data_IF_140307745830
#
_entry.id   IF_140307745830
#
_cell.length_a   1.000
_cell.length_b   1.000
_cell.length_c   1.000
_cell.angle_alpha   90.00
_cell.angle_beta   90.00
_cell.angle_gamma   90.00
#
_symmetry.space_group_name_H-M   'P 1'
#
loop_
_entity.id
_entity.type
_entity.pdbx_description
1 polymer ?
#
# COMPACT_ATOMS: atom_id res chain seq x y z
N UNK A 1 -3.81 24.77 -22.08
CA UNK A 1 -4.11 24.64 -20.78
C UNK A 1 -4.41 23.30 -20.23
N UNK A 2 -5.42 22.62 -21.05
CA UNK A 2 -6.05 21.48 -20.73
C UNK A 2 -5.42 20.17 -20.74
N UNK A 3 -3.91 20.39 -21.89
CA UNK A 3 -2.69 18.81 -22.06
C UNK A 3 -2.22 18.97 -20.81
N UNK A 4 -2.02 19.88 -20.41
CA UNK A 4 -0.76 20.11 -19.35
C UNK A 4 -1.59 19.36 -18.35
N UNK A 5 -2.64 19.79 -17.49
CA UNK A 5 -3.52 18.97 -16.69
C UNK A 5 -4.13 17.35 -16.61
N UNK A 6 -4.35 17.37 -17.86
CA UNK A 6 -4.40 15.90 -18.66
C UNK A 6 -2.97 15.09 -18.12
N UNK A 7 -1.99 15.75 -19.17
CA UNK A 7 -0.85 15.18 -18.74
C UNK A 7 -0.07 14.60 -17.05
N UNK A 8 -0.16 16.18 -16.36
CA UNK A 8 0.13 15.55 -14.81
C UNK A 8 -0.95 14.61 -14.21
N UNK A 9 -2.10 14.53 -14.52
CA UNK A 9 -2.93 13.44 -13.82
C UNK A 9 -2.57 12.12 -14.61
N UNK A 10 -2.06 11.90 -15.97
CA UNK A 10 -1.10 10.51 -16.55
C UNK A 10 -0.19 10.46 -15.94
N UNK A 11 0.74 11.30 -15.21
CA UNK A 11 1.82 11.20 -14.28
C UNK A 11 1.55 11.25 -12.73
N UNK A 12 0.61 11.18 -12.37
CA UNK A 12 -0.07 10.98 -10.81
C UNK A 12 -0.33 9.30 -11.07
N UNK A 13 -1.07 8.95 -12.62
CA UNK A 13 -1.54 7.69 -12.93
C UNK A 13 -0.53 6.54 -12.43
N UNK A 14 0.77 7.06 -13.50
CA UNK A 14 1.66 5.81 -13.63
C UNK A 14 2.60 5.89 -12.41
N UNK A 15 2.98 7.11 -11.44
CA UNK A 15 3.70 7.11 -10.38
C UNK A 15 2.83 6.59 -8.94
N UNK A 16 1.54 6.28 -9.33
CA UNK A 16 0.83 5.75 -8.05
C UNK A 16 0.84 4.04 -8.72
N UNK A 17 0.74 3.71 -9.63
CA UNK A 17 0.73 2.24 -10.36
C UNK A 17 2.40 1.85 -10.11
N UNK A 18 3.53 2.60 -10.23
CA UNK A 18 4.68 2.15 -9.87
C UNK A 18 5.17 2.23 -8.56
N UNK A 19 4.48 2.82 -7.50
CA UNK A 19 5.01 2.56 -6.35
C UNK A 19 4.00 1.49 -5.34
N UNK A 20 2.71 1.53 -6.09
CA UNK A 20 1.97 0.20 -5.87
C UNK A 20 2.57 -0.94 -6.10
N UNK A 21 3.17 -1.19 -7.68
CA UNK A 21 4.11 -2.75 -7.73
C UNK A 21 5.38 -2.57 -7.12
N UNK A 22 6.15 -1.39 -6.26
CA UNK A 22 6.76 -1.75 -5.28
C UNK A 22 6.56 -1.55 -4.01
N UNK A 23 5.68 -1.46 -3.23
CA UNK A 23 4.58 -1.83 -2.21
C UNK A 23 4.55 -3.24 -2.36
N UNK A 24 4.11 -3.90 -3.37
CA UNK A 24 4.33 -5.78 -3.60
C UNK A 24 5.73 -6.41 -3.32
N UNK A 25 6.23 -5.34 -4.16
CA UNK A 25 7.79 -6.22 -4.25
C UNK A 25 8.32 -5.94 -2.70
N UNK A 26 8.34 -4.64 -1.94
CA UNK A 26 8.66 -4.67 -0.60
C UNK A 26 7.94 -5.84 0.45
N UNK A 27 6.79 -5.54 -0.03
CA UNK A 27 6.33 -6.86 1.02
C UNK A 27 6.33 -8.25 1.00
N UNK A 28 6.81 -8.37 -0.19
CA UNK A 28 7.39 -9.60 -0.83
C UNK A 28 8.14 -9.97 0.10
N UNK A 29 9.04 -8.82 -0.34
CA UNK A 29 10.58 -9.17 0.48
C UNK A 29 10.65 -9.64 1.81
N UNK A 30 9.81 -8.59 2.31
CA UNK A 30 9.44 -8.27 3.83
C UNK A 30 8.82 -9.51 4.37
N UNK A 31 8.27 -10.79 3.58
CA UNK A 31 7.14 -12.05 3.82
C UNK A 31 8.45 -12.79 3.79
N UNK A 32 9.79 -12.82 2.54
CA UNK A 32 10.61 -14.11 2.59
C UNK A 32 11.97 -13.97 3.10
N UNK A 33 12.43 -12.82 3.77
CA UNK A 33 13.38 -12.71 4.73
C UNK A 33 13.59 -12.31 5.76
N UNK A 34 12.02 -11.75 6.00
CA UNK A 34 12.01 -10.96 7.38
C UNK A 34 11.06 -12.09 8.10
N UNK A 35 10.47 -12.95 7.61
CA UNK A 35 8.79 -13.64 8.31
C UNK A 35 7.82 -12.81 8.48
N UNK A 36 8.07 -11.19 8.21
CA UNK A 36 7.06 -10.22 9.11
C UNK A 36 5.85 -10.74 8.09
N UNK A 37 4.84 -10.81 9.02
CA UNK A 37 3.38 -11.34 8.64
C UNK A 37 2.78 -9.79 8.69
N UNK A 38 2.91 -8.97 7.76
CA UNK A 38 2.07 -7.96 7.16
C UNK A 38 0.33 -8.12 7.72
N UNK A 39 -0.22 -7.59 8.33
CA UNK A 39 -1.90 -7.11 8.72
C UNK A 39 -2.75 -6.43 7.64
N UNK A 40 -2.30 -8.21 6.74
CA UNK A 40 -2.81 -7.14 5.34
C UNK A 40 -4.60 -7.89 5.38
N UNK A 41 -5.21 -6.41 5.63
CA UNK A 41 -6.71 -6.95 5.59
C UNK A 41 -7.55 -8.08 4.92
N UNK A 42 -6.77 -8.75 3.36
CA UNK A 42 -7.32 -9.85 2.37
C UNK A 42 -6.56 -10.84 3.51
N UNK A 43 -5.18 -11.10 3.85
CA UNK A 43 -4.84 -12.17 4.52
C UNK A 43 -6.12 -12.47 5.56
N UNK A 44 -5.98 -11.61 6.69
CA UNK A 44 -7.55 -11.97 7.80
C UNK A 44 -8.69 -12.09 7.37
N UNK A 45 -8.85 -11.25 6.52
CA UNK A 45 -10.41 -11.44 6.03
C UNK A 45 -11.14 -13.28 4.98
N UNK A 46 -10.03 -12.98 4.00
CA UNK A 46 -10.20 -14.17 3.08
C UNK A 46 -9.26 -15.20 3.70
N UNK A 47 -8.63 -15.52 4.50
CA UNK A 47 -7.60 -16.96 5.06
C UNK A 47 -6.34 -16.94 4.06
N UNK A 48 -6.32 -16.08 3.35
CA UNK A 48 -5.26 -16.48 2.13
C UNK A 48 -3.75 -16.52 2.77
N UNK A 49 -2.62 -16.87 2.27
CA UNK A 49 -1.25 -16.81 2.41
C UNK A 49 -0.84 -15.45 2.03
N UNK A 50 0.07 -14.79 2.93
CA UNK A 50 0.12 -13.25 2.54
C UNK A 50 0.79 -12.86 1.67
N UNK A 51 1.53 -13.64 0.77
CA UNK A 51 1.55 -13.27 -0.66
C UNK A 51 0.27 -12.95 -1.75
N UNK A 52 -0.31 -14.10 -1.71
CA UNK A 52 -1.74 -14.06 -2.26
C UNK A 52 -2.52 -12.48 -2.11
N UNK A 53 -2.56 -12.29 -1.17
CA UNK A 53 -3.00 -11.59 -0.01
C UNK A 53 -2.86 -10.10 -0.74
N UNK A 54 -1.45 -10.26 -0.76
CA UNK A 54 -0.51 -8.72 -1.21
C UNK A 54 -0.83 -8.80 -2.62
N UNK A 55 -0.89 -9.77 -3.42
CA UNK A 55 -1.05 -9.72 -4.84
C UNK A 55 -2.37 -8.70 -4.93
N UNK A 56 -3.50 -9.77 -4.64
CA UNK A 56 -5.07 -9.40 -4.65
C UNK A 56 -4.85 -8.07 -4.03
N UNK A 57 -4.61 -7.43 -2.66
CA UNK A 57 -4.69 -6.20 -2.58
C UNK A 57 -3.77 -5.18 -3.68
N UNK A 58 -2.84 -5.82 -4.42
CA UNK A 58 -2.37 -4.65 -5.34
C UNK A 58 -3.31 -4.81 -7.01
N UNK A 59 -3.66 -5.54 -7.25
CA UNK A 59 -4.68 -5.76 -8.11
C UNK A 59 -6.20 -4.82 -7.61
N UNK A 60 -6.68 -5.04 -6.58
CA UNK A 60 -7.81 -4.38 -6.00
C UNK A 60 -7.31 -2.93 -6.62
N UNK A 61 -6.19 -2.56 -5.59
CA UNK A 61 -5.86 -0.53 -5.86
C UNK A 61 -5.60 -0.38 -6.95
N UNK A 62 -5.19 -1.12 -7.66
CA UNK A 62 -4.94 -0.55 -9.44
C UNK A 62 -5.87 -0.33 -10.20
N UNK A 63 -7.41 -1.31 -9.79
CA UNK A 63 -8.31 -1.21 -10.32
C UNK A 63 -8.99 0.26 -9.62
N UNK A 64 -8.69 0.38 -8.48
CA UNK A 64 -9.16 1.82 -7.95
C UNK A 64 -8.43 2.77 -8.74
N UNK A 65 -7.37 2.97 -8.40
CA UNK A 65 -6.74 4.04 -9.25
C UNK A 65 -6.78 4.09 -10.69
N UNK A 66 -6.96 3.60 -11.62
CA UNK A 66 -7.24 3.50 -12.44
C UNK A 66 -8.57 3.96 -12.93
N UNK A 67 -9.79 3.26 -12.26
CA UNK A 67 -11.21 3.88 -11.75
C UNK A 67 -10.76 5.23 -11.35
N UNK A 68 -10.29 6.24 -10.56
CA UNK A 68 -10.39 7.33 -10.21
C UNK A 68 -9.56 8.17 -11.12
N UNK A 69 -8.66 7.22 -11.70
CA UNK A 69 -8.22 8.67 -13.30
C UNK A 69 -9.16 8.68 -14.01
N UNK A 70 -9.86 7.51 -14.45
CA UNK A 70 -10.93 7.98 -15.50
C UNK A 70 -12.04 8.52 -14.92
N UNK A 71 -12.25 8.77 -13.89
CA UNK A 71 -13.65 9.84 -13.09
C UNK A 71 -12.56 11.03 -13.21
N UNK A 72 -11.24 10.93 -13.05
CA UNK A 72 -10.75 12.48 -12.69
C UNK A 72 -10.59 13.50 -14.08
N UNK A 73 -10.62 12.81 -15.41
CA UNK A 73 -10.90 13.20 -16.50
C UNK A 73 -11.74 14.38 -16.61
N UNK A 74 -13.34 13.65 -16.28
CA UNK A 74 -14.74 14.24 -16.45
C UNK A 74 -14.78 15.37 -14.86
N UNK A 75 -14.39 14.29 -13.99
CA UNK A 75 -14.80 15.36 -12.35
C UNK A 75 -13.08 15.51 -11.77
N UNK A 76 -13.15 16.74 -11.43
CA UNK A 76 -11.75 16.97 -11.26
C UNK A 76 -11.52 16.82 -9.88
N UNK A 77 -12.17 16.65 -8.99
CA UNK A 77 -12.40 16.23 -7.60
C UNK A 77 -12.02 14.71 -7.33
N UNK A 78 -11.58 14.04 -8.43
CA UNK A 78 -11.23 12.69 -8.15
C UNK A 78 -9.96 12.59 -8.25
N UNK A 79 -8.75 13.62 -8.65
CA UNK A 79 -7.40 14.05 -8.75
C UNK A 79 -7.05 13.62 -7.05
N UNK A 80 -7.62 14.18 -6.33
CA UNK A 80 -7.51 14.26 -4.68
C UNK A 80 -7.40 12.84 -3.88
N UNK A 81 -8.12 11.74 -4.76
CA UNK A 81 -8.11 10.12 -4.32
C UNK A 81 -6.46 9.87 -4.96
N UNK A 82 -5.96 10.22 -6.12
CA UNK A 82 -4.71 9.52 -7.09
C UNK A 82 -3.93 10.05 -5.82
N UNK A 83 -3.70 11.43 -5.81
CA UNK A 83 -3.00 11.98 -5.05
C UNK A 83 -2.63 11.19 -3.42
N UNK A 84 -3.79 10.99 -3.08
CA UNK A 84 -4.00 10.81 -1.32
C UNK A 84 -3.30 9.30 -1.22
N UNK A 85 -3.72 8.38 -2.57
CA UNK A 85 -3.12 6.90 -2.84
C UNK A 85 -2.10 7.42 -2.89
N UNK A 86 -1.29 7.53 -3.89
CA UNK A 86 -0.09 7.97 -3.88
C UNK A 86 0.92 8.13 -3.20
N UNK A 87 0.33 9.29 -2.30
CA UNK A 87 1.37 9.57 -0.82
C UNK A 87 1.08 8.36 0.15
N UNK A 88 0.00 8.00 0.13
CA UNK A 88 -0.68 6.73 0.58
C UNK A 88 0.99 5.59 0.49
N UNK A 89 1.03 5.07 -0.64
CA UNK A 89 2.11 4.08 -1.31
C UNK A 89 3.43 4.23 -1.02
N UNK A 90 3.48 5.84 -1.55
CA UNK A 90 4.99 6.03 -1.06
C UNK A 90 5.42 6.01 0.66
N UNK A 91 4.41 6.25 1.20
CA UNK A 91 4.65 5.88 2.59
C UNK A 91 4.76 4.48 3.09
N UNK A 92 3.76 3.74 2.69
CA UNK A 92 4.28 1.92 2.48
C UNK A 92 5.64 1.63 2.06
N UNK A 93 5.92 2.19 1.04
CA UNK A 93 7.31 1.68 0.22
C UNK A 93 8.53 2.33 1.28
N UNK A 94 8.44 3.15 1.78
CA UNK A 94 9.29 3.74 2.57
C UNK A 94 9.46 2.70 4.16
N UNK A 95 8.02 2.77 4.56
CA UNK A 95 8.22 1.57 5.84
C UNK A 95 8.41 0.63 5.76
N UNK A 96 7.86 0.25 4.39
CA UNK A 96 8.69 -1.41 4.16
C UNK A 96 10.22 -1.31 4.21
N UNK A 97 10.81 -0.13 3.50
CA UNK A 97 12.76 -0.09 3.32
C UNK A 97 13.18 -0.01 4.52
N UNK A 98 12.66 1.02 5.27
CA UNK A 98 13.29 1.08 6.93
C UNK A 98 12.95 0.05 7.73
N UNK A 99 12.08 -1.19 7.36
CA UNK A 99 12.17 -1.98 8.23
C UNK A 99 13.39 -2.77 8.23
N UNK A 100 13.21 -3.14 6.66
CA UNK A 100 14.94 -3.67 6.33
C UNK A 100 16.07 -3.54 7.06
N UNK A 101 16.11 -2.28 7.27
CA UNK A 101 17.76 -1.49 7.60
C UNK A 101 17.54 -1.90 9.00
N UNK A 102 16.57 -2.37 9.84
CA UNK A 102 16.05 -2.63 11.36
C UNK A 102 15.83 -1.33 12.14
N UNK A 103 15.15 -0.35 11.52
CA UNK A 103 14.64 0.83 11.96
C UNK A 103 12.94 0.17 11.83
N UNK A 104 12.74 -0.60 12.83
CA UNK A 104 11.22 -1.08 13.16
C UNK A 104 9.88 -0.11 14.15
N UNK A 105 10.60 1.12 13.52
CA UNK A 105 10.16 2.75 14.40
C UNK A 105 8.57 2.29 14.75
N UNK A 106 7.54 2.06 14.08
CA UNK A 106 6.36 1.74 14.13
C UNK A 106 5.54 0.44 14.25
N UNK A 107 6.32 -0.63 13.36
CA UNK A 107 5.83 -1.75 14.12
C UNK A 107 5.77 -2.95 15.08
N UNK A 108 7.07 -2.56 15.69
CA UNK A 108 7.15 -3.05 17.25
C UNK A 108 6.17 -2.49 18.22
N UNK A 109 5.54 -1.24 17.94
CA UNK A 109 4.83 -0.63 19.33
C UNK A 109 3.44 -1.27 18.65
N UNK A 110 3.19 -1.97 17.61
CA UNK A 110 1.87 -2.82 17.20
C UNK A 110 1.89 -4.10 17.61
N UNK A 111 3.45 -4.66 17.46
CA UNK A 111 3.79 -6.29 17.86
C UNK A 111 3.54 -6.38 19.16
N UNK A 112 4.28 -5.24 19.70
CA UNK A 112 4.57 -5.35 21.23
C UNK A 112 2.73 -5.31 22.23
N UNK A 113 1.91 -4.21 21.83
CA UNK A 113 0.86 -4.37 21.94
C UNK A 113 -0.27 -5.38 21.67
N UNK A 114 0.03 -6.33 20.53
CA UNK A 114 -0.56 -7.08 20.14
C UNK A 114 -0.16 -8.52 20.97
N UNK A 115 1.35 -8.56 21.72
CA UNK A 115 2.03 -9.15 22.35
C UNK A 115 1.30 -9.56 24.08
N UNK A 116 1.46 -7.96 24.46
CA UNK A 116 0.65 -7.70 25.66
C UNK A 116 -0.68 -7.95 25.72
N UNK A 117 -1.30 -7.67 24.45
CA UNK A 117 -2.91 -7.85 24.31
C UNK A 117 -3.29 -9.28 25.09
N UNK A 118 -2.59 -10.15 23.87
CA UNK A 118 -2.46 -11.53 24.39
C UNK A 118 -2.07 -12.20 25.72
N UNK A 119 -1.26 -11.70 26.27
CA UNK A 119 -0.50 -12.22 27.39
C UNK A 119 -1.59 -11.69 28.42
N UNK A 120 -2.80 -10.68 28.24
CA UNK A 120 -3.85 -10.42 28.89
C UNK A 120 -5.09 -10.68 29.00
N UNK A 121 -5.30 -12.11 28.18
CA UNK A 121 -6.02 -12.67 27.24
C UNK A 121 -5.92 -13.89 28.27
N UNK A 122 -4.94 -14.43 28.63
CA UNK A 122 -4.67 -15.94 29.36
C UNK A 122 -4.46 -15.74 30.65
#
# INVERSE_FOLDING_TARGET
MIDRIVKAKGNLLITATVLNALDLLTSYIGFSEFGLTELNAFATTLHMGNYLAALLACLTYETLVLLWYLLSLKHPIFTIFLVVFTAGKAMSVIGNALAYVGIYSINKVFLISQSILSALNT
#
